data_IF_170176949159
#
_entry.id   IF_170176949159
#
_cell.length_a   1.000
_cell.length_b   1.000
_cell.length_c   1.000
_cell.angle_alpha   90.00
_cell.angle_beta   90.00
_cell.angle_gamma   90.00
#
_symmetry.space_group_name_H-M   'P 1'
#
loop_
_entity.id
_entity.type
_entity.pdbx_description
1 polymer ?
#
# COMPACT_ATOMS: atom_id res chain seq x y z
N UNK A 1 63.26 70.25 -5.26
CA UNK A 1 62.50 69.48 -6.16
C UNK A 1 62.70 67.89 -6.13
N UNK A 2 63.62 67.36 -6.23
CA UNK A 2 64.32 66.08 -6.32
C UNK A 2 63.42 65.55 -4.95
N UNK A 3 63.63 65.89 -3.84
CA UNK A 3 63.36 64.51 -2.62
C UNK A 3 61.73 64.63 -2.17
N UNK A 4 61.01 64.98 -2.63
CA UNK A 4 59.27 65.56 -2.66
C UNK A 4 58.86 64.92 -3.72
N UNK A 5 59.76 64.15 -4.89
CA UNK A 5 58.96 63.00 -5.66
C UNK A 5 58.90 61.82 -5.37
N UNK A 6 60.31 61.89 -4.73
CA UNK A 6 60.60 60.28 -4.03
C UNK A 6 59.62 59.68 -3.19
N UNK A 7 59.00 61.12 -2.45
CA UNK A 7 58.15 60.70 -0.96
C UNK A 7 56.92 59.97 -1.13
N UNK A 8 56.26 60.68 -2.62
CA UNK A 8 55.13 60.69 -2.90
C UNK A 8 55.17 59.31 -3.92
N UNK A 9 56.15 58.87 -4.35
CA UNK A 9 56.55 57.57 -5.34
C UNK A 9 55.97 56.55 -4.30
N UNK A 10 56.84 56.84 -2.83
CA UNK A 10 56.62 56.04 -1.81
C UNK A 10 54.95 55.48 -1.32
N UNK A 11 54.82 56.07 -1.05
CA UNK A 11 53.59 56.10 -0.86
C UNK A 11 52.41 55.86 -1.24
N UNK A 12 52.40 55.94 -2.80
CA UNK A 12 51.81 55.42 -4.26
C UNK A 12 51.81 53.70 -3.52
N UNK A 13 52.95 53.18 -4.06
CA UNK A 13 53.75 52.06 -3.54
C UNK A 13 52.61 51.13 -2.56
N UNK A 14 52.60 51.77 -1.45
CA UNK A 14 52.14 51.29 0.11
C UNK A 14 50.43 51.33 0.04
N UNK A 15 50.17 51.80 -0.17
CA UNK A 15 48.88 52.47 -0.87
C UNK A 15 48.38 50.68 -1.92
N UNK A 16 48.99 50.39 -2.94
CA UNK A 16 48.73 49.13 -3.63
C UNK A 16 48.68 48.52 -3.37
N UNK A 17 50.35 47.79 -2.35
CA UNK A 17 49.90 46.73 -1.59
C UNK A 17 48.63 46.49 -0.46
N UNK A 18 48.43 47.22 0.57
CA UNK A 18 47.51 47.11 0.41
C UNK A 18 45.42 46.68 0.63
N UNK A 19 45.39 47.54 -0.58
CA UNK A 19 44.29 46.92 -1.70
C UNK A 19 44.35 45.55 -2.39
N UNK A 20 45.43 45.27 -3.16
CA UNK A 20 46.03 43.94 -2.97
C UNK A 20 45.65 42.93 -2.05
N UNK A 21 45.51 43.16 -0.82
CA UNK A 21 45.80 41.96 0.36
C UNK A 21 44.27 42.17 0.74
N UNK A 22 42.79 43.16 0.69
CA UNK A 22 42.13 43.23 0.85
C UNK A 22 41.15 42.47 -0.39
N UNK A 23 41.53 42.31 -1.55
CA UNK A 23 41.28 41.75 -2.72
C UNK A 23 41.02 39.81 -2.71
N UNK A 24 42.17 39.80 -1.72
CA UNK A 24 42.61 38.06 -1.72
C UNK A 24 41.56 37.83 0.01
N UNK A 25 41.46 38.67 0.48
CA UNK A 25 40.68 37.32 1.59
C UNK A 25 38.67 38.15 1.17
N UNK A 26 38.38 38.73 0.51
CA UNK A 26 37.62 38.59 -0.17
C UNK A 26 36.71 37.56 -0.66
N UNK A 27 37.73 36.81 -1.66
CA UNK A 27 37.88 35.46 -1.99
C UNK A 27 37.94 34.59 -2.01
N UNK A 28 38.66 34.34 -0.67
CA UNK A 28 38.65 33.28 0.48
C UNK A 28 37.64 32.81 1.05
N UNK A 29 36.88 33.87 1.72
CA UNK A 29 35.47 33.71 2.34
C UNK A 29 34.20 33.57 1.29
N UNK A 30 34.37 33.31 0.10
CA UNK A 30 32.92 33.27 -0.76
C UNK A 30 33.45 31.50 -1.56
N UNK A 31 34.80 31.25 -1.09
CA UNK A 31 34.18 29.95 -1.58
C UNK A 31 34.40 28.90 -0.88
N UNK A 32 34.54 28.88 0.50
CA UNK A 32 33.89 28.47 1.65
C UNK A 32 32.26 28.33 2.20
N UNK A 33 31.81 29.27 1.89
CA UNK A 33 30.37 29.25 1.32
C UNK A 33 29.61 28.26 0.38
N UNK A 34 30.20 27.94 -0.75
CA UNK A 34 30.00 27.16 -2.10
C UNK A 34 30.58 25.94 -1.01
N UNK A 35 31.19 25.57 -0.48
CA UNK A 35 31.30 24.43 -0.13
C UNK A 35 30.69 24.08 0.86
N UNK A 36 30.40 24.71 1.89
CA UNK A 36 29.24 24.37 3.04
C UNK A 36 27.85 23.82 2.32
N UNK A 37 27.59 24.77 1.32
CA UNK A 37 26.39 24.70 0.60
C UNK A 37 26.19 23.20 -0.19
N UNK A 38 27.13 22.75 -0.59
CA UNK A 38 27.51 21.85 -1.46
C UNK A 38 26.96 20.22 -0.54
N UNK A 39 27.88 20.42 0.81
CA UNK A 39 28.17 19.00 1.87
C UNK A 39 26.59 19.67 2.49
N UNK A 40 25.76 20.27 2.53
CA UNK A 40 24.65 20.21 3.19
C UNK A 40 23.55 19.93 2.34
N UNK A 41 23.96 20.07 1.01
CA UNK A 41 22.73 19.28 0.16
C UNK A 41 23.53 17.72 -0.32
N UNK A 42 24.66 17.28 0.26
CA UNK A 42 24.63 15.99 0.17
C UNK A 42 23.97 15.16 1.44
N UNK A 43 23.97 15.69 2.49
CA UNK A 43 23.42 15.35 3.43
C UNK A 43 22.45 15.56 3.73
N UNK A 44 21.33 16.51 3.07
CA UNK A 44 19.68 15.87 2.89
C UNK A 44 19.33 14.40 1.75
N UNK A 45 20.62 14.57 0.92
CA UNK A 45 20.21 13.11 0.10
C UNK A 45 20.11 11.69 0.53
N UNK A 46 21.23 11.77 1.87
CA UNK A 46 21.49 10.68 2.69
C UNK A 46 20.16 10.46 3.58
N UNK A 47 19.49 10.78 4.02
CA UNK A 47 18.66 10.82 4.69
C UNK A 47 17.33 10.66 4.37
N UNK A 48 16.98 11.33 3.15
CA UNK A 48 15.63 10.75 2.24
C UNK A 48 15.88 9.31 1.70
N UNK A 49 16.83 9.10 1.72
CA UNK A 49 16.92 7.16 1.27
C UNK A 49 17.08 6.37 2.62
N UNK A 50 17.13 6.70 3.71
CA UNK A 50 16.84 5.88 4.54
C UNK A 50 15.44 5.67 5.44
N UNK A 51 14.70 6.91 5.07
CA UNK A 51 13.27 6.94 5.23
C UNK A 51 12.49 5.95 4.61
N UNK A 52 12.57 5.63 3.32
CA UNK A 52 11.81 4.38 2.75
C UNK A 52 12.00 3.10 3.70
N UNK A 53 12.74 3.09 4.13
CA UNK A 53 13.22 1.47 5.07
C UNK A 53 12.42 1.69 6.37
N UNK A 54 12.45 2.63 7.12
CA UNK A 54 11.52 2.21 8.46
C UNK A 54 10.10 2.41 8.91
N UNK A 55 8.99 2.17 7.21
CA UNK A 55 7.97 2.00 7.61
C UNK A 55 7.32 0.47 7.72
N UNK A 56 8.40 -0.39 7.69
CA UNK A 56 8.68 -1.92 8.09
C UNK A 56 9.22 -1.70 9.68
N UNK A 57 8.50 -1.98 10.79
CA UNK A 57 8.92 -2.29 12.21
C UNK A 57 10.17 -3.29 12.27
N UNK A 58 10.51 -3.20 13.10
CA UNK A 58 12.11 -4.21 13.22
C UNK A 58 11.69 -5.33 13.14
N UNK A 59 12.31 -6.14 12.16
CA UNK A 59 12.33 -7.48 12.10
C UNK A 59 11.09 -7.89 10.71
N UNK A 60 10.77 -7.22 10.02
CA UNK A 60 10.24 -7.40 8.73
C UNK A 60 11.11 -6.97 7.20
N UNK A 61 10.42 -7.86 6.35
CA UNK A 61 11.27 -7.96 4.88
C UNK A 61 10.36 -7.46 3.79
N UNK A 62 10.58 -7.06 2.74
CA UNK A 62 9.21 -6.88 1.78
C UNK A 62 9.81 -8.07 0.99
N UNK A 63 8.57 -8.43 0.67
CA UNK A 63 8.77 -9.64 -0.50
C UNK A 63 8.18 -9.96 -1.64
N UNK A 64 7.33 -9.01 -1.75
CA UNK A 64 6.22 -8.51 -2.86
C UNK A 64 5.90 -7.23 -3.05
N UNK A 65 6.22 -6.42 -4.35
CA UNK A 65 5.14 -5.55 -4.75
C UNK A 65 4.69 -5.31 -6.30
N UNK A 66 3.63 -5.25 -6.21
CA UNK A 66 3.00 -5.27 -7.52
C UNK A 66 1.36 -4.32 -7.48
N UNK A 67 0.46 -4.29 -7.67
CA UNK A 67 -0.84 -4.10 -7.96
C UNK A 67 -2.24 -4.99 -6.97
N UNK A 68 -3.01 -4.32 -6.44
CA UNK A 68 -4.39 -5.52 -5.46
C UNK A 68 -4.86 -4.51 -6.44
N UNK A 69 -6.07 -5.38 -7.32
CA UNK A 69 -7.22 -4.99 -8.17
C UNK A 69 -8.35 -5.31 -7.49
N UNK A 70 -9.13 -4.97 -7.84
CA UNK A 70 -10.56 -5.65 -7.39
C UNK A 70 -12.10 -5.06 -8.30
N UNK A 71 -12.89 -5.12 -8.19
CA UNK A 71 -14.13 -4.66 -8.61
C UNK A 71 -15.03 -4.39 -7.65
N UNK A 72 -15.67 -3.64 -7.63
CA UNK A 72 -16.86 -2.90 -6.84
C UNK A 72 -18.17 -3.29 -7.53
N UNK A 73 -19.39 -4.24 -7.06
CA UNK A 73 -20.28 -4.43 -7.47
C UNK A 73 -21.68 -3.36 -6.74
N UNK A 74 -22.07 -3.24 -7.85
CA UNK A 74 -23.57 -2.36 -7.20
C UNK A 74 -24.19 -3.18 -6.57
N UNK A 75 -25.40 -3.09 -5.66
CA UNK A 75 -26.64 -3.60 -5.38
C UNK A 75 -27.88 -3.38 -6.34
N UNK A 76 -28.68 -4.41 -6.18
CA UNK A 76 -29.28 -4.62 -7.44
C UNK A 76 -30.37 -3.86 -7.89
N UNK A 77 -30.28 -2.59 -7.25
CA UNK A 77 -31.10 -1.42 -8.08
C UNK A 77 -30.42 -0.36 -8.51
N UNK A 78 -30.47 0.07 -10.15
CA UNK A 78 -29.87 0.45 -10.18
C UNK A 78 -28.70 0.73 -11.22
N UNK A 79 -28.71 0.04 -12.10
CA UNK A 79 -27.57 0.14 -13.65
C UNK A 79 -26.08 0.56 -13.17
N UNK A 80 -25.51 1.06 -12.12
CA UNK A 80 -24.21 1.17 -12.44
C UNK A 80 -23.25 0.65 -12.22
N UNK A 81 -22.33 0.88 -13.80
CA UNK A 81 -21.34 0.01 -14.12
C UNK A 81 -20.31 -0.43 -12.73
N UNK A 82 -19.87 -2.17 -13.47
CA UNK A 82 -18.45 -2.21 -12.65
C UNK A 82 -17.35 -1.28 -12.34
N UNK A 83 -17.24 -1.16 -11.31
CA UNK A 83 -16.16 -0.12 -11.15
C UNK A 83 -15.14 -0.80 -10.56
N UNK A 84 -14.50 -1.16 -11.51
CA UNK A 84 -12.43 -1.49 -11.36
C UNK A 84 -11.60 -0.85 -10.88
N UNK A 85 -11.07 -0.64 -9.52
CA UNK A 85 -10.31 -0.10 -8.93
C UNK A 85 -8.91 -0.72 -9.04
N UNK A 86 -7.75 -0.47 -8.61
CA UNK A 86 -6.49 -0.43 -8.36
C UNK A 86 -5.97 0.37 -7.63
N UNK A 87 -4.65 -0.33 -7.14
CA UNK A 87 -3.97 0.09 -6.08
C UNK A 87 -2.77 -0.10 -5.72
N UNK A 88 -1.30 0.11 -6.17
CA UNK A 88 -0.12 -0.25 -5.79
C UNK A 88 0.39 -0.53 -4.55
N UNK A 89 0.93 -1.84 -4.19
CA UNK A 89 1.51 -1.96 -2.92
C UNK A 89 2.90 -2.72 -2.65
N UNK A 90 3.10 -2.70 -1.48
CA UNK A 90 4.30 -3.59 -1.10
C UNK A 90 3.52 -4.61 0.16
N UNK A 91 4.27 -5.68 0.44
CA UNK A 91 3.98 -6.90 0.68
C UNK A 91 5.38 -6.89 1.87
N UNK A 92 5.39 -6.93 3.37
CA UNK A 92 6.07 -7.52 4.21
C UNK A 92 5.78 -8.57 5.24
N UNK A 93 6.88 -9.43 4.92
CA UNK A 93 6.52 -10.85 5.87
C UNK A 93 7.44 -10.56 7.14
N UNK A 94 7.28 -10.67 8.05
CA UNK A 94 8.35 -11.32 9.03
C UNK A 94 9.54 -12.20 9.23
N UNK A 95 10.51 -11.98 9.18
CA UNK A 95 11.79 -12.68 9.29
C UNK A 95 11.69 -13.06 10.88
N UNK A 96 12.45 -14.41 10.55
CA UNK A 96 12.48 -15.63 11.57
C UNK A 96 14.05 -16.13 10.87
N UNK A 97 15.00 -16.51 12.08
CA UNK A 97 16.36 -17.04 11.72
C UNK A 97 17.04 -16.33 10.52
N UNK A 98 16.89 -15.21 10.06
CA UNK A 98 17.19 -14.54 9.34
C UNK A 98 16.81 -14.26 7.89
N UNK A 99 16.20 -14.95 7.71
CA UNK A 99 15.14 -15.47 6.88
C UNK A 99 13.46 -14.86 6.33
N UNK A 100 12.76 -14.74 4.92
CA UNK A 100 11.38 -14.50 5.63
C UNK A 100 10.37 -15.18 5.60
N UNK A 101 9.79 -15.54 6.70
CA UNK A 101 8.77 -16.81 6.75
C UNK A 101 7.96 -17.10 5.86
N UNK A 102 8.27 -16.12 4.72
CA UNK A 102 6.51 -16.27 3.03
C UNK A 102 8.01 -15.96 1.81
N UNK A 103 8.01 -16.80 1.35
CA UNK A 103 8.65 -16.41 0.01
C UNK A 103 7.49 -16.14 -1.29
N UNK A 104 7.71 -15.05 -2.30
CA UNK A 104 6.57 -14.33 -2.25
C UNK A 104 7.16 -14.43 -3.91
N UNK A 105 8.22 -15.19 -4.78
CA UNK A 105 8.74 -14.83 -5.88
C UNK A 105 7.74 -15.12 -6.72
N UNK A 106 6.81 -16.33 -6.12
CA UNK A 106 5.80 -16.51 -7.78
C UNK A 106 4.17 -16.20 -7.30
N UNK A 107 4.35 -14.81 -6.40
CA UNK A 107 3.20 -14.51 -6.96
C UNK A 107 3.04 -13.46 -8.21
N UNK A 108 1.80 -13.55 -8.87
CA UNK A 108 1.56 -12.50 -9.75
C UNK A 108 1.99 -11.12 -9.87
N UNK A 109 2.44 -10.13 -10.22
CA UNK A 109 2.57 -9.23 -9.93
C UNK A 109 1.32 -7.95 -9.62
N UNK A 110 0.26 -8.85 -10.51
CA UNK A 110 -1.27 -8.19 -10.16
C UNK A 110 -2.16 -9.06 -9.39
N UNK A 111 -2.05 -8.55 -7.94
CA UNK A 111 -3.17 -9.71 -7.31
C UNK A 111 -4.46 -9.22 -7.50
N UNK A 112 -5.78 -10.01 -7.75
CA UNK A 112 -7.27 -9.95 -7.48
C UNK A 112 -7.86 -10.23 -6.56
N UNK A 113 -8.62 -9.49 -5.57
CA UNK A 113 -9.35 -9.23 -4.65
C UNK A 113 -10.78 -9.34 -4.98
N UNK A 114 -11.21 -10.03 -4.55
CA UNK A 114 -12.71 -9.88 -3.77
C UNK A 114 -13.18 -9.81 -2.48
N UNK A 115 -14.38 -8.60 -2.55
CA UNK A 115 -14.46 -7.78 -1.16
C UNK A 115 -15.66 -9.09 -0.48
N UNK A 116 -15.36 -9.58 0.57
CA UNK A 116 -16.24 -9.97 0.82
C UNK A 116 -16.83 -9.99 2.63
N UNK A 117 -18.21 -9.72 3.05
CA UNK A 117 -18.61 -9.54 4.23
C UNK A 117 -17.77 -10.28 5.58
N UNK A 118 -17.68 -9.64 6.41
CA UNK A 118 -16.32 -10.04 7.35
C UNK A 118 -17.14 -11.10 8.12
N UNK A 119 -18.41 -11.44 8.52
CA UNK A 119 -19.15 -12.83 8.68
C UNK A 119 -19.37 -13.62 8.25
N UNK A 120 -18.84 -13.79 6.84
CA UNK A 120 -18.74 -14.87 5.85
C UNK A 120 -17.44 -15.68 6.56
N UNK A 121 -16.55 -14.61 6.43
CA UNK A 121 -14.94 -14.96 6.47
C UNK A 121 -14.83 -15.30 8.16
N UNK A 122 -15.86 -14.59 9.24
CA UNK A 122 -15.54 -15.27 10.21
C UNK A 122 -15.77 -16.38 10.93
N UNK A 123 -16.96 -16.57 10.03
CA UNK A 123 -18.09 -18.31 10.40
C UNK A 123 -16.77 -19.13 9.69
N UNK A 124 -15.43 -19.35 9.15
CA UNK A 124 -14.89 -19.77 8.20
C UNK A 124 -13.74 -19.65 9.24
N UNK A 125 -13.10 -18.67 9.60
CA UNK A 125 -11.61 -18.10 9.85
C UNK A 125 -11.37 -18.84 11.71
N UNK A 126 -12.22 -18.43 12.20
CA UNK A 126 -12.13 -18.97 13.83
C UNK A 126 -10.83 -19.68 13.95
N UNK A 127 -10.86 -20.36 13.13
CA UNK A 127 -9.90 -21.74 13.45
C UNK A 127 -8.79 -21.54 12.34
N UNK A 128 -9.12 -20.98 10.99
CA UNK A 128 -7.80 -21.04 10.02
C UNK A 128 -7.44 -19.87 9.95
N UNK A 129 -7.57 -18.85 10.77
CA UNK A 129 -6.92 -17.32 11.01
C UNK A 129 -6.20 -17.85 11.91
N UNK A 130 -6.23 -18.36 13.07
CA UNK A 130 -5.45 -18.53 14.48
C UNK A 130 -3.69 -19.04 14.11
N UNK A 131 -4.03 -20.07 12.91
CA UNK A 131 -3.15 -20.60 12.47
C UNK A 131 -2.70 -20.72 11.07
N UNK A 132 -2.39 -19.06 10.92
CA UNK A 132 -2.35 -18.39 9.51
C UNK A 132 -1.07 -17.62 9.16
N UNK A 133 -0.01 -17.96 8.33
CA UNK A 133 1.16 -16.81 8.13
C UNK A 133 0.63 -15.36 7.71
N UNK A 134 1.19 -14.38 8.28
CA UNK A 134 0.68 -13.10 8.47
C UNK A 134 1.87 -12.40 7.36
N UNK A 135 0.71 -11.24 7.19
CA UNK A 135 1.77 -10.45 6.17
C UNK A 135 1.61 -9.10 6.15
N UNK A 136 2.19 -7.96 6.15
CA UNK A 136 1.90 -6.73 6.26
C UNK A 136 1.50 -6.23 4.35
N UNK A 137 0.61 -5.31 4.29
CA UNK A 137 0.11 -4.40 3.23
C UNK A 137 0.26 -2.71 3.64
N UNK A 138 1.23 -2.36 2.16
CA UNK A 138 1.56 -1.24 2.77
C UNK A 138 0.82 -0.28 1.03
N UNK A 139 -0.31 -0.35 0.83
CA UNK A 139 -0.46 0.21 -0.27
C UNK A 139 -0.40 1.62 -0.61
N UNK A 140 0.01 2.26 -1.54
CA UNK A 140 0.25 3.43 -1.87
C UNK A 140 -0.57 4.69 -1.73
N UNK A 141 -0.81 5.19 -1.20
CA UNK A 141 -2.16 6.70 -1.22
C UNK A 141 -2.65 6.82 -2.09
N UNK A 142 -3.50 6.95 -2.72
CA UNK A 142 -4.39 7.62 -3.62
C UNK A 142 -6.01 7.23 -3.56
N UNK A 143 -6.69 7.35 -4.20
CA UNK A 143 -8.74 7.86 -4.09
C UNK A 143 -9.10 6.49 -3.69
N UNK A 144 -8.33 5.17 -4.78
CA UNK A 144 -8.71 3.73 -4.70
C UNK A 144 -8.86 3.96 -3.11
N UNK A 145 -7.52 3.26 -2.43
CA UNK A 145 -7.26 3.16 -1.13
C UNK A 145 -8.10 3.67 0.13
N UNK A 146 -8.57 4.97 -0.53
CA UNK A 146 -9.35 5.73 0.47
C UNK A 146 -10.99 4.86 0.41
N UNK A 147 -11.45 4.42 -0.79
CA UNK A 147 -12.98 3.66 -1.09
C UNK A 147 -12.55 2.19 -0.46
N UNK A 148 -11.48 1.61 -0.94
CA UNK A 148 -11.23 0.24 0.18
C UNK A 148 -11.07 0.49 1.35
N UNK A 149 -11.01 1.04 2.10
CA UNK A 149 -10.27 1.41 3.73
C UNK A 149 -11.83 1.86 3.76
N UNK A 150 -12.31 2.42 3.31
CA UNK A 150 -14.48 2.23 3.72
C UNK A 150 -14.98 1.11 4.06
N UNK A 151 -14.92 0.58 2.39
CA UNK A 151 -15.16 -0.70 2.47
C UNK A 151 -15.04 -1.78 3.73
N UNK A 152 -13.37 -1.78 4.35
CA UNK A 152 -13.07 -2.53 4.86
C UNK A 152 -13.29 -1.94 6.33
N UNK A 153 -13.38 -1.14 6.78
CA UNK A 153 -14.35 -0.40 8.11
C UNK A 153 -15.66 -0.61 8.04
N UNK A 154 -16.41 -1.04 7.12
CA UNK A 154 -17.83 -0.94 6.81
C UNK A 154 -18.18 -2.55 6.80
N UNK A 155 -17.05 -3.35 7.55
CA UNK A 155 -17.42 -5.08 7.43
C UNK A 155 -17.64 -5.65 6.40
N UNK A 156 -16.53 -5.13 5.04
CA UNK A 156 -15.37 -6.24 5.03
C UNK A 156 -14.61 -6.93 4.79
N UNK A 157 -14.04 -7.78 4.03
CA UNK A 157 -12.45 -8.01 4.02
C UNK A 157 -12.47 -7.91 2.74
N UNK A 158 -10.75 -8.41 2.41
CA UNK A 158 -10.68 -8.87 0.93
C UNK A 158 -10.24 -10.37 0.85
N UNK A 159 -10.67 -11.00 -0.13
CA UNK A 159 -10.41 -12.67 -0.60
C UNK A 159 -9.06 -12.40 -1.61
N UNK A 160 -8.15 -12.54 -1.94
CA UNK A 160 -6.68 -12.27 -2.62
C UNK A 160 -7.22 -13.81 -3.48
N UNK A 161 -7.13 -14.13 -4.48
CA UNK A 161 -7.18 -15.30 -5.11
C UNK A 161 -5.93 -15.43 -6.22
N UNK A 162 -4.80 -16.07 -5.94
CA UNK A 162 -3.70 -15.86 -6.73
C UNK A 162 -3.50 -16.92 -7.85
N UNK A 163 -4.35 -18.27 -7.74
CA UNK A 163 -4.58 -19.20 -9.10
C UNK A 163 -5.40 -18.41 -10.33
N UNK A 164 -5.79 -16.49 -10.58
CA UNK A 164 -6.27 -16.14 -11.30
C UNK A 164 -5.56 -16.14 -12.35
N UNK A 165 -4.35 -15.86 -12.89
CA UNK A 165 -3.35 -15.87 -14.04
C UNK A 165 -2.84 -16.84 -14.93
N UNK A 166 -2.81 -17.10 -16.00
CA UNK A 166 -2.26 -18.34 -16.80
C UNK A 166 -0.90 -18.95 -16.50
N UNK A 167 -0.25 -18.17 -15.82
CA UNK A 167 0.78 -18.10 -15.32
C UNK A 167 1.27 -18.72 -13.96
N UNK A 168 0.24 -18.90 -13.14
CA UNK A 168 0.34 -18.95 -11.94
C UNK A 168 0.77 -20.33 -11.32
N UNK A 169 0.97 -21.21 -12.54
CA UNK A 169 0.68 -22.98 -12.17
C UNK A 169 1.69 -23.22 -11.40
N UNK A 170 2.99 -22.07 -10.77
CA UNK A 170 3.67 -22.46 -9.60
C UNK A 170 3.88 -21.77 -8.32
N UNK A 171 1.98 -21.47 -8.01
CA UNK A 171 2.42 -20.49 -6.62
C UNK A 171 1.80 -21.64 -5.82
N UNK A 172 2.79 -21.20 -4.49
CA UNK A 172 1.94 -22.51 -3.43
C UNK A 172 1.01 -21.58 -2.05
N UNK A 173 0.86 -20.39 -2.90
CA UNK A 173 -0.39 -19.98 -1.93
C UNK A 173 -1.57 -19.56 -2.89
N UNK A 174 -2.79 -20.17 -2.71
CA UNK A 174 -4.00 -20.42 -3.54
C UNK A 174 -4.77 -19.13 -2.99
N UNK A 175 -4.76 -18.85 -1.79
CA UNK A 175 -5.95 -17.84 -1.33
C UNK A 175 -5.14 -16.79 0.30
N UNK A 176 -5.21 -15.77 0.21
CA UNK A 176 -5.19 -14.57 1.46
C UNK A 176 -5.97 -13.56 1.70
N UNK A 177 -6.26 -13.66 2.92
CA UNK A 177 -7.34 -12.97 3.24
C UNK A 177 -6.81 -11.41 4.16
N UNK A 178 -7.35 -10.47 3.47
CA UNK A 178 -6.81 -8.79 3.55
C UNK A 178 -7.80 -8.56 4.55
N UNK A 179 -7.48 -7.67 5.39
CA UNK A 179 -8.22 -7.52 6.48
C UNK A 179 -7.29 -5.71 7.38
N UNK A 180 -8.55 -4.50 7.33
CA UNK A 180 -8.03 -3.22 7.83
C UNK A 180 -7.87 -3.30 9.28
N UNK A 181 -6.87 -3.14 10.10
CA UNK A 181 -7.22 -2.72 11.18
C UNK A 181 -7.09 -1.31 11.84
N UNK A 182 -8.16 -1.14 12.23
CA UNK A 182 -8.41 0.57 12.21
C UNK A 182 -7.45 1.40 13.42
N UNK A 183 -6.89 0.89 14.52
CA UNK A 183 -6.17 0.95 15.33
C UNK A 183 -4.97 1.11 15.25
N UNK A 184 -4.51 0.40 14.61
CA UNK A 184 -2.92 0.43 13.78
C UNK A 184 -2.77 0.89 12.48
N UNK A 185 -3.88 1.47 11.47
CA UNK A 185 -4.13 2.23 10.51
C UNK A 185 -3.52 1.02 9.47
N UNK A 186 -3.57 -0.34 9.45
CA UNK A 186 -2.81 -1.06 9.15
C UNK A 186 -3.18 -2.56 7.87
N UNK A 187 -3.09 -2.60 7.13
CA UNK A 187 -3.88 -3.54 6.13
C UNK A 187 -2.68 -5.35 6.50
N UNK A 188 -3.41 -5.96 6.87
CA UNK A 188 -2.56 -7.16 7.35
C UNK A 188 -3.54 -8.81 6.76
N UNK A 189 -2.45 -9.25 5.72
CA UNK A 189 -2.86 -10.15 5.19
C UNK A 189 -2.78 -11.70 5.91
N UNK A 190 -3.43 -12.66 5.91
CA UNK A 190 -3.11 -13.74 6.65
C UNK A 190 -3.66 -14.84 5.48
N UNK A 191 -2.90 -15.86 5.57
CA UNK A 191 -2.59 -17.26 4.69
C UNK A 191 -2.96 -18.00 5.53
N UNK A 192 -4.06 -19.15 5.11
CA UNK A 192 -4.41 -20.16 5.95
C UNK A 192 -3.38 -20.80 5.72
N UNK A 193 -3.08 -22.17 6.89
CA UNK A 193 -2.02 -23.07 6.74
C UNK A 193 -3.18 -24.19 5.75
N UNK A 194 -4.14 -24.31 5.79
CA UNK A 194 -4.78 -25.41 5.44
C UNK A 194 -6.00 -24.49 3.97
N UNK A 195 -5.01 -24.14 3.21
CA UNK A 195 -5.76 -23.12 2.14
C UNK A 195 -7.28 -24.03 1.69
N UNK A 196 -6.85 -25.48 0.94
CA UNK A 196 -7.64 -25.90 0.58
C UNK A 196 -9.00 -25.96 1.33
N UNK A 197 -9.16 -26.58 2.50
CA UNK A 197 -10.56 -26.43 3.10
C UNK A 197 -11.25 -25.31 3.33
N UNK A 198 -10.19 -24.21 3.75
CA UNK A 198 -10.48 -23.04 3.36
C UNK A 198 -11.28 -22.48 2.38
N UNK A 199 -11.20 -22.76 1.25
CA UNK A 199 -11.47 -22.54 -0.11
C UNK A 199 -12.67 -23.54 -0.20
N UNK A 200 -12.83 -24.51 0.38
CA UNK A 200 -14.05 -25.35 -0.03
C UNK A 200 -14.88 -24.60 1.31
N UNK A 201 -15.16 -24.37 2.17
CA UNK A 201 -15.61 -23.64 3.19
C UNK A 201 -16.43 -22.78 2.37
N UNK A 202 -15.68 -21.79 1.80
CA UNK A 202 -15.95 -20.33 1.56
C UNK A 202 -16.53 -20.38 0.33
N UNK A 203 -16.29 -22.01 -0.61
CA UNK A 203 -17.15 -21.66 -1.69
C UNK A 203 -18.76 -22.06 -1.07
N UNK A 204 -18.46 -22.93 -0.29
CA UNK A 204 -19.75 -23.49 0.36
C UNK A 204 -20.49 -22.67 0.72
N UNK A 205 -20.51 -21.52 1.87
CA UNK A 205 -21.22 -20.29 2.32
C UNK A 205 -21.44 -19.40 1.09
N UNK A 206 -20.93 -19.17 0.37
CA UNK A 206 -21.19 -18.19 -1.35
C UNK A 206 -22.06 -18.93 -1.40
N UNK A 207 -22.23 -20.35 -1.73
CA UNK A 207 -23.73 -20.85 -2.50
C UNK A 207 -24.59 -20.75 -1.63
N UNK A 208 -24.52 -20.93 -0.31
CA UNK A 208 -25.25 -21.23 1.23
C UNK A 208 -26.46 -19.95 0.59
N UNK A 209 -26.02 -18.71 0.88
CA UNK A 209 -25.99 -17.45 1.05
C UNK A 209 -26.62 -17.07 -0.11
N UNK A 210 -26.20 -17.24 -1.49
CA UNK A 210 -26.96 -16.99 -3.01
C UNK A 210 -28.71 -17.95 -2.84
N UNK A 211 -27.97 -18.80 -2.28
CA UNK A 211 -29.64 -19.72 -2.09
C UNK A 211 -30.91 -19.36 -1.18
N UNK A 212 -30.14 -18.87 0.19
CA UNK A 212 -31.38 -18.45 0.57
C UNK A 212 -31.75 -16.95 0.53
N UNK A 213 -31.05 -16.16 -0.09
CA UNK A 213 -30.93 -14.72 -0.45
C UNK A 213 -31.98 -14.88 -2.00
N UNK A 214 -32.18 -16.09 -2.71
CA UNK A 214 -33.08 -16.45 -3.64
C UNK A 214 -34.21 -16.83 -3.29
N UNK A 215 -34.68 -17.66 -1.92
CA UNK A 215 -35.50 -18.19 -1.49
C UNK A 215 -36.38 -16.92 -1.14
N UNK A 216 -35.10 -15.93 -0.48
CA UNK A 216 -36.22 -14.86 0.06
C UNK A 216 -37.23 -13.46 -0.57
N UNK A 217 -36.91 -14.17 -1.57
CA UNK A 217 -37.30 -12.76 -3.18
C UNK A 217 -38.71 -13.92 -3.93
N UNK A 218 -38.49 -14.98 -4.11
CA UNK A 218 -39.55 -15.74 -4.03
C UNK A 218 -40.80 -15.90 -3.10
N UNK A 219 -40.54 -15.89 -1.62
CA UNK A 219 -41.33 -15.74 -0.91
C UNK A 219 -42.31 -14.24 -0.75
N UNK A 220 -42.10 -13.46 -1.79
CA UNK A 220 -43.06 -12.03 -1.79
C UNK A 220 -43.66 -12.02 -3.22
N UNK A 221 -43.99 -13.01 -4.22
CA UNK A 221 -44.69 -13.38 -5.14
C UNK A 221 -45.79 -13.66 -5.05
N UNK A 222 -46.22 -14.48 -4.14
CA UNK A 222 -47.29 -15.34 -4.03
C UNK A 222 -48.42 -15.38 -2.50
N UNK A 223 -48.42 -14.14 -2.63
CA UNK A 223 -49.80 -13.44 -2.28
C UNK A 223 -50.72 -12.62 -3.12
N UNK A 224 -51.04 -13.11 -4.32
CA UNK A 224 -51.99 -12.61 -4.88
C UNK A 224 -53.21 -13.59 -4.88
N UNK A 225 -53.89 -13.23 -3.89
CA UNK A 225 -55.65 -14.08 -4.10
C UNK A 225 -56.42 -13.61 -5.28
N UNK A 226 -56.81 -14.83 -6.01
CA UNK A 226 -57.64 -14.46 -7.03
C UNK A 226 -59.15 -13.61 -6.57
N UNK A 227 -59.49 -12.42 -6.63
CA UNK A 227 -60.78 -11.70 -6.29
C UNK A 227 -61.93 -12.57 -7.24
N UNK A 228 -62.65 -13.33 -6.55
CA UNK A 228 -63.77 -14.27 -7.45
C UNK A 228 -64.62 -12.87 -7.84
N UNK A 229 -65.04 -13.06 -9.15
CA UNK A 229 -66.50 -12.55 -9.74
C UNK A 229 -67.32 -13.10 -9.19
N UNK A 230 -68.73 -12.54 -8.57
CA UNK A 230 -69.46 -12.87 -8.74
C UNK A 230 -71.05 -12.12 -9.55
N UNK A 231 -71.89 -12.85 -9.92
CA UNK A 231 -72.51 -12.10 -11.06
C UNK A 231 -73.94 -12.12 -9.89
N UNK A 232 -74.82 -10.43 -10.28
CA UNK A 232 -75.62 -10.28 -9.56
C UNK A 232 -75.99 -9.22 -10.07
#
# INVERSE_FOLDING_TARGET
AQQQQAQQQQQAQQQQQQAQQHQVQQQHQQQQQQQAALRIMNQQQQQVQQQQQQQNGPGRQTIWTGTLEWIEKSKPLNEIPKITRNVPCIVSASIKNGEPELKAETWPEKLIMQLMPKNLIGSIGGAHLKDSKSVVFQPTPCEALESLTKYMTSGYAGCVHFNSAPTSHNCDVKVLILLYTHDRKAFIGFIPNDQAAFVDRLRKLIQHQKASSAILRQGQVGMVMPQNNMPG
#
